data_IF_268508659535
#
_entry.id   IF_268508659535
#
_cell.length_a   1.000
_cell.length_b   1.000
_cell.length_c   1.000
_cell.angle_alpha   90.00
_cell.angle_beta   90.00
_cell.angle_gamma   90.00
#
_symmetry.space_group_name_H-M   'P 1'
#
loop_
_entity.id
_entity.type
_entity.pdbx_description
1 polymer ?
#
# COMPACT_ATOMS: atom_id res chain seq x y z
N UNK A 1 13.06 39.56 -2.98
CA UNK A 1 12.29 38.02 -3.15
C UNK A 1 12.81 37.19 -3.72
N UNK A 2 12.83 35.75 -3.48
CA UNK A 2 13.62 34.62 -3.97
C UNK A 2 11.97 34.22 -3.47
N UNK A 3 11.16 33.95 -5.05
CA UNK A 3 9.92 33.51 -4.66
C UNK A 3 10.33 31.50 -4.38
N UNK A 4 9.77 31.50 -3.22
CA UNK A 4 10.38 30.13 -2.55
C UNK A 4 9.26 28.88 -3.58
N UNK A 5 10.04 28.60 -4.11
CA UNK A 5 9.46 27.24 -4.98
C UNK A 5 9.22 26.37 -4.06
N UNK A 6 8.16 25.57 -3.62
CA UNK A 6 7.36 24.82 -2.75
C UNK A 6 8.67 23.73 -3.23
N UNK A 7 9.35 23.25 -1.80
CA UNK A 7 10.44 22.29 -2.09
C UNK A 7 9.38 20.94 -2.44
N UNK A 8 9.95 19.96 -3.90
CA UNK A 8 9.67 18.83 -4.07
C UNK A 8 8.94 17.54 -3.09
N UNK A 9 7.83 17.46 -2.82
CA UNK A 9 7.82 16.38 -1.66
C UNK A 9 8.14 14.75 -2.53
N UNK A 10 7.88 14.86 -3.62
CA UNK A 10 8.48 13.58 -4.36
C UNK A 10 9.25 14.29 -5.49
N UNK A 11 10.28 13.21 -5.46
CA UNK A 11 11.47 12.99 -7.02
C UNK A 11 10.37 12.64 -8.50
N UNK A 12 11.70 13.00 -9.66
CA UNK A 12 10.67 12.90 -10.64
C UNK A 12 10.21 11.71 -11.15
N UNK A 13 10.03 10.95 -10.21
CA UNK A 13 9.51 9.27 -10.31
C UNK A 13 8.85 9.21 -9.43
N UNK A 14 8.24 10.02 -8.74
CA UNK A 14 7.37 9.63 -8.26
C UNK A 14 7.44 9.15 -6.53
N UNK A 15 8.89 9.10 -6.07
CA UNK A 15 9.71 8.49 -4.47
C UNK A 15 9.41 9.49 -3.94
N UNK A 16 9.05 9.30 -2.74
CA UNK A 16 8.88 10.73 -1.61
C UNK A 16 10.53 10.76 -1.30
N UNK A 17 10.39 12.27 -1.22
CA UNK A 17 12.26 12.78 -1.04
C UNK A 17 12.21 12.37 0.62
N UNK A 18 13.11 11.88 1.31
CA UNK A 18 13.20 11.59 2.27
C UNK A 18 13.87 12.76 3.47
N UNK A 19 13.16 13.34 4.57
CA UNK A 19 13.70 14.28 5.33
C UNK A 19 14.98 14.23 5.90
N UNK A 20 15.26 15.06 5.81
CA UNK A 20 16.97 14.81 6.76
C UNK A 20 17.31 14.12 8.13
N UNK A 21 16.14 13.91 8.65
CA UNK A 21 16.01 13.13 10.00
C UNK A 21 15.98 11.82 10.37
N UNK A 22 15.28 11.37 8.88
CA UNK A 22 14.42 10.11 8.66
C UNK A 22 15.75 9.13 7.95
N UNK A 23 15.27 7.94 8.33
CA UNK A 23 15.85 6.54 8.60
C UNK A 23 15.59 6.21 6.63
N UNK A 24 16.24 6.37 5.74
CA UNK A 24 15.88 6.25 4.37
C UNK A 24 17.61 6.09 3.94
N UNK A 25 17.50 5.21 2.83
CA UNK A 25 18.65 6.14 1.55
C UNK A 25 18.25 7.07 0.67
N UNK A 26 19.43 7.92 0.96
CA UNK A 26 18.91 9.16 0.10
C UNK A 26 19.30 9.49 -1.10
N UNK A 27 19.68 8.60 -2.11
CA UNK A 27 19.68 8.98 -3.68
C UNK A 27 19.78 7.23 -3.65
N UNK A 28 18.75 6.78 -4.60
CA UNK A 28 18.03 5.28 -4.62
C UNK A 28 19.14 4.97 -5.83
N UNK A 29 19.60 3.91 -5.88
CA UNK A 29 20.26 2.98 -7.28
C UNK A 29 18.66 2.41 -8.35
N UNK A 30 17.57 2.42 -7.79
CA UNK A 30 16.87 2.10 -8.43
C UNK A 30 16.43 0.36 -8.99
N UNK A 31 17.41 -0.39 -8.32
CA UNK A 31 17.49 -1.88 -8.91
C UNK A 31 16.59 -2.56 -8.51
N UNK A 32 15.21 -2.29 -7.28
CA UNK A 32 14.14 -2.68 -7.29
C UNK A 32 13.51 -1.63 -7.38
N UNK A 33 12.18 -2.29 -8.43
CA UNK A 33 11.19 -1.50 -9.16
C UNK A 33 9.87 -2.19 -8.80
N UNK A 34 8.90 -1.66 -9.22
CA UNK A 34 7.47 -1.67 -9.01
C UNK A 34 7.47 -0.56 -11.01
N UNK A 35 7.15 -2.11 -11.56
CA UNK A 35 6.21 -1.36 -13.27
C UNK A 35 4.86 -0.80 -12.80
N UNK A 36 4.75 0.29 -13.05
CA UNK A 36 3.16 1.19 -13.40
C UNK A 36 2.34 -0.28 -14.22
N UNK A 37 1.46 -1.15 -13.58
CA UNK A 37 0.24 -1.83 -14.23
C UNK A 37 -0.33 -0.79 -15.17
N UNK A 38 -1.29 -1.37 -16.10
CA UNK A 38 -2.34 -0.63 -17.09
C UNK A 38 -3.08 -0.79 -15.60
N UNK A 39 -4.26 0.76 -15.73
CA UNK A 39 -5.06 0.49 -14.79
C UNK A 39 -6.67 0.02 -15.54
N UNK A 40 -7.07 -0.91 -15.57
CA UNK A 40 -8.39 -1.58 -15.77
C UNK A 40 -9.69 -1.23 -14.28
N UNK A 41 -10.20 -0.61 -14.05
CA UNK A 41 -11.28 0.20 -13.38
C UNK A 41 -11.77 -1.19 -13.22
N UNK A 42 -12.88 -1.65 -14.18
CA UNK A 42 -13.68 -2.70 -14.10
C UNK A 42 -12.97 -4.11 -13.96
N UNK A 43 -11.99 -4.12 -14.62
CA UNK A 43 -11.31 -5.30 -14.01
C UNK A 43 -11.16 -5.52 -12.23
N UNK A 44 -10.64 -4.13 -12.05
CA UNK A 44 -10.34 -3.80 -10.53
C UNK A 44 -11.63 -4.39 -9.48
N UNK A 45 -12.98 -3.66 -10.17
CA UNK A 45 -13.98 -3.77 -9.18
C UNK A 45 -14.05 -5.31 -9.32
N UNK A 46 -14.28 -5.89 -10.89
CA UNK A 46 -15.23 -7.05 -10.31
C UNK A 46 -13.73 -8.20 -9.40
N UNK A 47 -12.77 -8.30 -9.47
CA UNK A 47 -11.89 -8.77 -8.94
C UNK A 47 -12.17 -8.53 -7.34
N UNK A 48 -12.15 -6.92 -6.76
CA UNK A 48 -12.80 -6.39 -5.21
C UNK A 48 -14.03 -7.24 -4.78
N UNK A 49 -15.20 -7.10 -6.42
CA UNK A 49 -16.49 -7.61 -5.79
C UNK A 49 -16.98 -9.40 -5.29
N UNK A 50 -15.41 -9.83 -6.27
CA UNK A 50 -15.82 -11.39 -6.27
C UNK A 50 -14.72 -12.17 -4.94
N UNK A 51 -13.83 -11.29 -4.38
CA UNK A 51 -12.80 -11.50 -3.40
C UNK A 51 -13.58 -10.78 -1.75
N UNK A 52 -13.89 -9.53 -1.89
CA UNK A 52 -14.67 -8.89 -0.59
C UNK A 52 -16.33 -9.55 -0.53
N UNK A 53 -16.54 -9.70 -1.46
CA UNK A 53 -18.57 -9.75 -1.35
C UNK A 53 -19.30 -8.56 -2.04
N UNK A 54 -20.29 -8.69 -1.26
CA UNK A 54 -21.36 -7.43 -1.02
C UNK A 54 -21.38 -6.62 -0.42
N UNK A 55 -20.30 -6.19 0.23
CA UNK A 55 -19.83 -5.37 1.11
C UNK A 55 -19.32 -3.94 0.42
N UNK A 56 -19.50 -4.34 -0.92
CA UNK A 56 -18.78 -3.42 -2.01
C UNK A 56 -20.12 -3.13 -3.00
N UNK A 57 -20.99 -3.84 -3.86
CA UNK A 57 -21.68 -4.43 -4.24
C UNK A 57 -23.22 -3.19 -4.50
N UNK A 58 -23.53 -3.13 -3.60
CA UNK A 58 -24.69 -1.84 -3.46
C UNK A 58 -24.11 -0.49 -3.12
N UNK A 59 -22.76 -0.11 -3.23
CA UNK A 59 -22.36 1.27 -3.23
C UNK A 59 -21.68 1.51 -4.48
N UNK A 60 -20.84 0.68 -5.28
CA UNK A 60 -19.92 1.45 -6.47
C UNK A 60 -20.25 0.46 -7.46
N UNK A 61 -20.09 1.20 -8.83
CA UNK A 61 -20.60 0.23 -9.96
C UNK A 61 -18.87 1.36 -10.52
N UNK A 62 -18.26 0.93 -11.41
CA UNK A 62 -17.08 1.07 -12.86
C UNK A 62 -16.85 2.62 -12.66
N UNK A 63 -17.93 3.38 -13.08
CA UNK A 63 -17.72 4.17 -13.44
C UNK A 63 -17.84 5.06 -12.29
N UNK A 64 -18.68 4.95 -11.17
CA UNK A 64 -18.29 5.24 -10.01
C UNK A 64 -16.41 5.33 -9.93
N UNK A 65 -16.37 4.47 -9.31
CA UNK A 65 -15.20 3.53 -8.89
C UNK A 65 -14.10 4.42 -9.83
N UNK A 66 -14.10 4.99 -11.20
CA UNK A 66 -12.71 5.66 -11.92
C UNK A 66 -12.69 6.78 -11.47
N UNK A 67 -13.99 7.38 -11.13
CA UNK A 67 -14.21 8.69 -11.23
C UNK A 67 -13.60 9.10 -10.21
N UNK A 68 -13.75 8.11 -8.42
CA UNK A 68 -13.36 8.53 -7.94
C UNK A 68 -12.19 8.50 -7.43
N UNK A 69 -11.48 7.57 -8.03
CA UNK A 69 -10.34 7.35 -8.40
C UNK A 69 -9.22 8.27 -8.99
N UNK A 70 -9.80 8.53 -10.36
CA UNK A 70 -9.27 9.32 -10.85
C UNK A 70 -9.06 11.10 -10.41
N UNK A 71 -10.38 11.55 -9.57
CA UNK A 71 -10.49 12.91 -8.47
C UNK A 71 -8.88 12.73 -7.81
N UNK A 72 -8.99 11.51 -7.51
CA UNK A 72 -7.15 11.84 -6.41
C UNK A 72 -6.19 11.80 -7.00
N UNK A 73 -6.38 11.53 -8.42
CA UNK A 73 -5.31 11.47 -8.96
C UNK A 73 -5.03 13.10 -9.86
N UNK A 74 -6.40 13.50 -10.01
CA UNK A 74 -6.39 14.68 -10.58
C UNK A 74 -5.84 16.27 -9.51
N UNK A 75 -6.63 15.67 -8.04
CA UNK A 75 -6.13 16.65 -6.96
C UNK A 75 -4.91 16.35 -6.75
N UNK A 76 -4.27 15.73 -6.92
CA UNK A 76 -2.45 15.56 -6.39
C UNK A 76 -1.81 16.03 -7.70
N UNK A 77 -2.01 15.62 -8.90
CA UNK A 77 -1.33 15.80 -10.24
C UNK A 77 -1.58 17.79 -10.18
N UNK A 78 -2.45 17.97 -10.20
CA UNK A 78 -2.65 19.98 -9.87
C UNK A 78 -2.69 20.25 -8.48
N UNK A 79 -1.45 19.88 -7.88
CA UNK A 79 -0.96 20.79 -6.25
C UNK A 79 0.80 20.40 -6.70
N UNK A 80 1.28 21.18 -6.93
CA UNK A 80 2.81 21.86 -6.72
C UNK A 80 3.58 20.71 -5.84
N UNK A 81 3.11 20.80 -4.70
CA UNK A 81 3.97 19.64 -3.92
C UNK A 81 3.73 18.44 -3.93
N UNK A 82 2.75 18.24 -4.77
CA UNK A 82 2.49 16.62 -5.03
C UNK A 82 2.82 15.82 -5.92
N UNK A 83 2.26 16.75 -7.17
CA UNK A 83 2.42 16.68 -8.54
C UNK A 83 3.07 15.25 -9.26
N UNK A 84 4.41 15.04 -8.57
CA UNK A 84 5.46 13.99 -9.04
C UNK A 84 5.06 12.64 -8.51
N UNK A 85 3.98 12.52 -7.30
CA UNK A 85 3.92 11.27 -6.94
C UNK A 85 2.90 10.60 -8.18
N UNK A 86 2.64 11.58 -8.49
CA UNK A 86 1.49 10.52 -9.88
C UNK A 86 2.64 10.12 -10.52
N UNK A 87 3.62 10.79 -11.18
CA UNK A 87 4.27 10.07 -12.24
C UNK A 87 5.47 8.64 -11.48
N UNK A 88 4.96 8.05 -10.06
CA UNK A 88 5.38 7.08 -9.67
C UNK A 88 4.16 5.91 -10.02
N UNK A 89 4.43 5.08 -9.86
CA UNK A 89 3.28 3.58 -9.38
C UNK A 89 2.19 3.85 -8.54
N UNK A 90 0.84 4.09 -9.25
CA UNK A 90 -0.55 4.49 -8.41
C UNK A 90 -1.12 3.72 -8.64
N UNK A 91 -2.00 2.90 -7.77
CA UNK A 91 -2.36 1.56 -7.72
C UNK A 91 -3.98 1.98 -7.15
N UNK A 92 -4.93 2.20 -7.77
CA UNK A 92 -6.74 1.99 -7.26
C UNK A 92 -6.78 0.92 -6.72
N UNK A 93 -7.30 0.96 -5.64
CA UNK A 93 -8.07 0.23 -4.45
C UNK A 93 -9.33 0.41 -3.78
N UNK A 94 -10.01 -0.85 -4.04
CA UNK A 94 -10.96 -0.68 -2.95
C UNK A 94 -10.79 -1.38 -1.52
N UNK A 95 -11.24 -0.36 -0.45
CA UNK A 95 -11.67 -1.17 0.64
C UNK A 95 -12.98 -1.50 1.24
N UNK A 96 -13.72 -2.73 1.79
CA UNK A 96 -14.93 -3.34 1.90
C UNK A 96 -15.32 -2.45 2.96
N UNK A 97 -16.59 -2.38 3.39
CA UNK A 97 -17.27 -2.25 4.63
C UNK A 97 -16.87 -2.86 5.65
N UNK A 98 -15.39 -2.45 6.58
CA UNK A 98 -15.62 -3.76 7.55
C UNK A 98 -16.02 -3.51 8.62
N UNK A 99 -16.31 -4.56 9.47
CA UNK A 99 -17.33 -4.49 10.54
C UNK A 99 -16.72 -5.13 11.80
N UNK A 100 -15.54 -5.47 11.36
CA UNK A 100 -14.49 -6.58 12.25
C UNK A 100 -13.10 -5.02 12.45
N UNK A 101 -13.42 -5.27 14.15
CA UNK A 101 -12.28 -3.96 14.61
C UNK A 101 -11.05 -4.37 14.76
N UNK A 102 -10.97 -5.90 15.22
CA UNK A 102 -9.07 -5.77 14.89
C UNK A 102 -8.64 -6.18 14.20
N UNK A 103 -7.98 -5.16 13.46
CA UNK A 103 -7.08 -4.82 12.15
C UNK A 103 -5.86 -6.81 12.01
N UNK A 104 -5.31 -7.53 13.15
CA UNK A 104 -5.30 -8.55 13.01
C UNK A 104 -5.98 -9.57 12.57
N UNK A 105 -7.32 -9.62 13.22
CA UNK A 105 -8.45 -10.80 12.70
C UNK A 105 -8.95 -10.47 11.10
N UNK A 106 -9.29 -9.10 10.78
CA UNK A 106 -9.58 -8.37 9.62
C UNK A 106 -7.88 -8.97 8.62
N UNK A 107 -7.62 -9.05 8.87
CA UNK A 107 -6.24 -9.18 7.47
C UNK A 107 -6.07 -10.76 7.72
N UNK A 108 -5.93 -11.62 8.35
CA UNK A 108 -6.39 -12.93 9.11
C UNK A 108 -7.66 -13.80 7.94
N UNK A 109 -8.38 -13.42 8.13
CA UNK A 109 -10.41 -13.98 8.15
C UNK A 109 -10.63 -13.10 6.86
N UNK A 110 -9.90 -12.13 6.60
CA UNK A 110 -10.74 -11.39 5.41
C UNK A 110 -9.66 -11.28 3.67
N UNK A 111 -8.43 -10.59 4.31
CA UNK A 111 -7.50 -9.62 3.48
C UNK A 111 -6.80 -10.86 2.83
N UNK A 112 -6.35 -11.71 3.59
CA UNK A 112 -5.21 -12.32 3.22
C UNK A 112 -5.65 -13.72 2.65
N UNK A 113 -6.81 -14.21 2.75
CA UNK A 113 -7.49 -15.17 2.17
C UNK A 113 -8.20 -14.73 0.69
N UNK A 114 -8.44 -13.06 0.56
CA UNK A 114 -8.45 -12.72 -0.91
C UNK A 114 -7.61 -12.44 -1.59
N UNK A 115 -6.73 -11.84 -1.03
CA UNK A 115 -4.96 -11.68 -1.72
C UNK A 115 -4.50 -12.89 -2.27
N UNK A 116 -4.60 -13.96 -1.85
CA UNK A 116 -4.28 -15.75 -2.00
C UNK A 116 -5.42 -15.96 -3.48
N UNK A 117 -6.50 -15.71 -3.42
CA UNK A 117 -7.33 -15.81 -4.29
C UNK A 117 -7.19 -15.20 -5.09
N UNK A 118 -7.48 -13.74 -5.10
CA UNK A 118 -6.83 -13.23 -6.35
C UNK A 118 -5.66 -13.23 -7.05
N UNK A 119 -4.83 -13.46 -6.21
CA UNK A 119 -2.88 -13.96 -7.03
C UNK A 119 -3.48 -15.89 -7.82
N UNK A 120 -3.61 -16.51 -7.10
CA UNK A 120 -3.74 -17.58 -7.66
C UNK A 120 -5.03 -17.38 -8.73
N UNK A 121 -6.26 -16.69 -8.72
CA UNK A 121 -6.68 -16.72 -9.96
C UNK A 121 -5.80 -15.95 -11.16
N UNK A 122 -5.26 -15.09 -11.23
CA UNK A 122 -4.39 -13.95 -12.11
C UNK A 122 -3.39 -15.29 -12.23
N UNK A 123 -2.66 -15.68 -12.08
CA UNK A 123 -1.47 -16.42 -11.71
C UNK A 123 -1.51 -18.11 -11.45
N UNK A 124 -2.90 -18.82 -12.26
CA UNK A 124 -2.73 -20.36 -12.34
C UNK A 124 -1.96 -21.20 -11.60
N UNK A 125 -0.54 -20.70 -12.70
CA UNK A 125 0.57 -21.46 -12.56
C UNK A 125 2.19 -21.13 -11.26
N UNK A 126 1.23 -19.89 -10.26
CA UNK A 126 2.25 -19.54 -9.55
C UNK A 126 1.36 -19.97 -7.86
N UNK A 127 1.82 -19.88 -6.96
CA UNK A 127 2.01 -19.99 -5.62
C UNK A 127 1.50 -18.64 -4.22
N UNK A 128 0.16 -18.64 -3.53
CA UNK A 128 0.91 -17.82 -2.39
C UNK A 128 0.84 -18.41 -1.57
N UNK A 129 2.24 -17.88 -0.81
CA UNK A 129 2.39 -18.64 0.70
C UNK A 129 1.89 -17.64 1.72
N UNK A 130 1.75 -18.11 2.43
CA UNK A 130 1.69 -17.41 4.14
C UNK A 130 2.50 -18.21 5.16
N UNK A 131 3.39 -17.59 5.44
CA UNK A 131 4.62 -18.24 6.07
C UNK A 131 4.10 -17.76 7.90
N UNK A 132 3.00 -17.30 8.33
CA UNK A 132 2.72 -16.89 9.34
C UNK A 132 2.56 -18.32 9.97
N UNK A 133 3.22 -18.00 11.89
CA UNK A 133 3.15 -18.90 12.66
C UNK A 133 2.26 -19.18 13.61
N UNK A 134 1.62 -17.65 13.47
CA UNK A 134 0.94 -17.32 15.15
C UNK A 134 -0.14 -16.54 14.11
N UNK A 135 -1.18 -16.69 15.09
CA UNK A 135 -2.64 -15.91 14.91
C UNK A 135 -2.36 -13.92 14.77
N UNK A 136 -2.65 -13.33 14.01
CA UNK A 136 -2.68 -12.11 14.13
C UNK A 136 -3.46 -10.97 15.45
N UNK A 137 -4.65 -11.72 15.29
CA UNK A 137 -6.06 -11.03 16.23
C UNK A 137 -5.54 -11.03 17.88
N UNK A 138 -5.94 -9.82 17.94
CA UNK A 138 -5.07 -9.34 18.87
C UNK A 138 -3.33 -9.12 19.04
N UNK A 139 -2.81 -9.29 17.63
CA UNK A 139 -1.27 -9.37 18.28
C UNK A 139 -0.49 -8.42 17.72
N UNK A 140 -1.49 -7.58 16.54
CA UNK A 140 -1.10 -6.32 15.71
C UNK A 140 -2.14 -5.35 15.57
N UNK A 141 -1.26 -4.22 16.07
CA UNK A 141 -2.42 -2.60 15.96
C UNK A 141 -1.38 -1.79 14.31
N UNK A 142 -2.17 -0.99 14.87
CA UNK A 142 -2.09 0.43 13.76
C UNK A 142 -1.26 1.33 14.66
N UNK A 143 0.03 1.17 14.11
CA UNK A 143 1.09 2.29 14.16
C UNK A 143 1.02 3.77 14.45
N UNK A 144 0.74 4.30 15.81
CA UNK A 144 0.95 5.54 16.00
C UNK A 144 1.39 6.75 15.16
N UNK A 145 0.65 7.45 14.56
CA UNK A 145 1.03 8.66 13.47
C UNK A 145 1.21 8.08 12.14
N UNK A 146 0.95 6.59 12.13
CA UNK A 146 0.54 5.89 10.32
C UNK A 146 -0.87 6.77 9.81
N UNK A 147 -1.66 7.70 10.53
CA UNK A 147 -2.89 8.17 10.06
C UNK A 147 -3.74 7.11 9.44
N UNK A 148 -3.49 5.68 9.50
CA UNK A 148 -4.17 4.48 8.88
C UNK A 148 -5.36 4.13 9.65
N UNK A 149 -5.97 4.73 11.32
CA UNK A 149 -7.04 4.53 12.00
C UNK A 149 -8.06 5.71 10.85
N UNK A 150 -7.38 6.52 10.33
CA UNK A 150 -8.60 7.33 9.00
C UNK A 150 -9.20 6.27 8.06
N UNK A 151 -8.06 5.21 7.51
CA UNK A 151 -8.84 4.37 6.46
C UNK A 151 -10.05 3.59 7.22
N UNK A 152 -9.05 2.79 8.33
CA UNK A 152 -9.99 2.02 9.32
C UNK A 152 -11.62 2.58 9.91
N UNK A 153 -11.66 3.79 10.31
CA UNK A 153 -13.00 4.92 10.29
C UNK A 153 -13.44 4.53 9.08
N UNK A 154 -13.16 5.02 7.76
CA UNK A 154 -13.78 5.20 6.96
C UNK A 154 -14.33 4.07 6.10
N UNK A 155 -13.80 2.78 6.27
CA UNK A 155 -14.04 1.68 6.19
C UNK A 155 -14.94 1.11 7.16
N UNK A 156 -15.38 1.55 8.37
CA UNK A 156 -16.30 1.43 9.29
C UNK A 156 -17.46 1.68 9.06
N UNK A 157 -17.96 2.51 8.05
CA UNK A 157 -18.65 3.51 7.54
C UNK A 157 -19.62 2.91 6.13
N UNK A 158 -18.67 2.88 5.16
CA UNK A 158 -19.02 2.55 3.93
C UNK A 158 -17.85 1.77 3.21
N UNK A 159 -17.74 1.52 1.99
CA UNK A 159 -16.69 0.96 1.24
C UNK A 159 -15.82 2.01 0.92
N UNK A 160 -14.22 1.69 0.40
CA UNK A 160 -13.37 3.31 0.90
C UNK A 160 -12.65 3.06 -0.61
N UNK A 161 -12.65 3.75 -1.92
CA UNK A 161 -11.57 3.83 -3.02
C UNK A 161 -10.26 4.66 -2.19
N UNK A 162 -9.53 4.33 -3.21
CA UNK A 162 -8.25 5.19 -2.86
C UNK A 162 -7.20 4.83 -3.75
N UNK A 163 -6.47 5.31 -3.43
CA UNK A 163 -4.42 4.91 -4.56
C UNK A 163 -3.84 4.42 -3.61
N UNK A 164 -3.06 3.63 -3.38
CA UNK A 164 -1.65 2.98 -3.07
C UNK A 164 -0.73 3.52 -3.84
N UNK A 165 -0.05 4.48 -3.46
CA UNK A 165 1.63 4.86 -3.75
C UNK A 165 2.53 3.91 -3.16
N UNK A 166 3.51 2.51 -3.81
CA UNK A 166 4.56 2.09 -2.95
C UNK A 166 5.81 3.45 -3.39
N UNK A 167 6.02 4.48 -2.70
CA UNK A 167 6.55 5.78 -2.79
C UNK A 167 7.44 5.92 -2.19
N UNK A 168 7.38 4.99 -0.66
CA UNK A 168 8.33 5.13 0.24
C UNK A 168 9.46 3.92 0.30
N UNK A 169 10.44 3.99 -1.23
CA UNK A 169 11.32 3.00 -1.39
C UNK A 169 12.54 3.07 -0.63
N UNK A 170 12.83 2.44 0.36
CA UNK A 170 14.31 2.10 0.64
C UNK A 170 14.49 3.34 2.06
N UNK A 171 13.31 2.92 2.85
CA UNK A 171 12.87 3.62 4.10
C UNK A 171 13.63 2.67 4.90
N UNK A 172 13.61 2.98 6.25
CA UNK A 172 13.65 1.90 7.50
C UNK A 172 12.46 2.23 7.72
N UNK A 173 11.39 1.24 8.74
CA UNK A 173 9.95 1.52 8.54
C UNK A 173 9.76 2.90 9.66
N UNK A 174 10.58 2.95 10.69
CA UNK A 174 10.60 4.18 11.47
C UNK A 174 10.34 4.95 11.02
N UNK A 175 11.27 4.98 9.78
CA UNK A 175 11.55 6.06 8.89
C UNK A 175 10.58 6.60 8.36
N UNK A 176 10.13 5.78 6.94
CA UNK A 176 8.57 5.66 6.79
C UNK A 176 7.11 6.66 7.59
N UNK A 177 7.41 5.65 8.78
CA UNK A 177 6.20 6.80 9.84
C UNK A 177 6.74 7.78 9.96
N UNK A 178 8.09 8.29 10.72
CA UNK A 178 8.23 9.73 10.89
C UNK A 178 8.17 10.83 9.31
N UNK A 179 8.54 9.86 8.11
CA UNK A 179 8.52 10.26 6.97
C UNK A 179 7.02 11.36 6.68
N UNK A 180 6.02 9.88 6.93
CA UNK A 180 4.25 10.32 7.02
C UNK A 180 3.72 11.44 7.81
N UNK A 181 4.11 11.64 9.41
CA UNK A 181 4.23 13.24 10.02
C UNK A 181 4.75 14.58 9.19
N UNK A 182 5.41 14.08 8.59
CA UNK A 182 6.39 15.85 7.59
C UNK A 182 5.16 15.73 6.33
N UNK A 183 4.27 14.54 6.05
CA UNK A 183 3.74 15.08 4.38
C UNK A 183 2.60 15.61 5.27
N UNK A 184 1.80 15.95 3.75
CA UNK A 184 0.25 16.68 4.18
C UNK A 184 -0.93 15.85 4.66
N UNK A 185 -1.82 15.93 5.57
CA UNK A 185 -2.92 15.80 6.02
C UNK A 185 -3.36 14.19 5.41
N UNK A 186 -3.48 14.46 4.18
CA UNK A 186 -4.04 13.53 2.62
C UNK A 186 -3.32 12.12 2.89
N UNK A 187 -1.90 12.33 3.23
CA UNK A 187 -1.13 10.81 3.25
C UNK A 187 -1.26 10.22 4.63
N UNK A 188 -1.53 8.99 4.17
CA UNK A 188 -1.26 7.75 5.46
C UNK A 188 -0.03 6.83 4.98
N UNK A 189 0.26 6.37 6.00
CA UNK A 189 1.02 5.22 5.22
C UNK A 189 -0.03 4.17 5.28
N UNK A 190 0.29 2.91 4.50
CA UNK A 190 -0.09 1.90 3.84
C UNK A 190 0.11 0.45 5.07
N UNK A 191 -0.60 0.47 5.15
CA UNK A 191 -1.17 -1.13 6.27
C UNK A 191 -1.32 -2.12 5.90
N UNK A 192 -1.92 -2.96 6.34
CA UNK A 192 -2.56 -4.28 5.91
C UNK A 192 -4.19 -4.20 4.76
N UNK A 193 -4.59 -3.35 5.35
CA UNK A 193 -6.40 -3.13 4.59
C UNK A 193 -6.33 -2.59 3.20
N UNK A 194 -5.37 -1.60 2.35
CA UNK A 194 -4.77 -1.08 1.69
C UNK A 194 -3.98 -1.46 1.08
N UNK A 195 -2.68 -1.67 1.28
CA UNK A 195 -1.92 -3.02 0.35
C UNK A 195 -2.50 -4.19 0.32
N UNK A 196 -3.31 -4.87 1.11
CA UNK A 196 -3.94 -6.18 0.72
C UNK A 196 -5.48 -5.73 -0.62
N UNK A 197 -5.70 -4.73 -0.39
CA UNK A 197 -6.98 -4.43 -1.35
C UNK A 197 -6.21 -3.83 -2.72
N UNK A 198 -4.90 -3.32 -2.50
CA UNK A 198 -4.49 -2.82 -3.86
C UNK A 198 -3.92 -4.52 -4.77
N UNK A 199 -3.21 -4.98 -3.66
CA UNK A 199 -2.88 -6.60 -4.01
C UNK A 199 -4.26 -7.45 -5.24
N UNK A 200 -5.23 -7.39 -4.22
CA UNK A 200 -6.80 -7.90 -4.69
C UNK A 200 -6.97 -7.41 -6.16
N UNK A 201 -7.10 -5.80 -6.35
CA UNK A 201 -7.55 -5.25 -7.29
C UNK A 201 -5.84 -5.60 -8.70
N UNK A 202 -4.90 -5.83 -8.00
CA UNK A 202 -3.87 -5.93 -8.99
C UNK A 202 -2.50 -6.83 -8.39
N UNK A 203 -2.94 -8.30 -8.47
CA UNK A 203 -2.31 -9.45 -7.82
C UNK A 203 -1.24 -9.71 -8.61
N UNK A 204 -0.55 -9.75 -9.69
CA UNK A 204 0.71 -9.40 -10.59
C UNK A 204 1.46 -7.97 -10.30
N UNK A 205 1.24 -7.30 -9.35
CA UNK A 205 1.83 -5.84 -8.72
C UNK A 205 3.11 -6.08 -8.68
N UNK A 206 4.04 -7.03 -7.85
CA UNK A 206 4.81 -7.32 -7.36
C UNK A 206 5.65 -8.38 -8.73
N UNK A 207 5.16 -9.08 -9.63
CA UNK A 207 5.59 -9.54 -10.28
C UNK A 207 6.35 -9.28 -11.58
N UNK A 208 7.46 -9.82 -11.69
CA UNK A 208 8.39 -9.38 -12.54
C UNK A 208 9.00 -10.18 -13.37
N UNK A 209 9.08 -10.43 -14.54
CA UNK A 209 9.81 -11.34 -15.68
C UNK A 209 11.39 -10.65 -15.89
N UNK A 210 11.47 -9.06 -15.71
CA UNK A 210 12.38 -8.69 -15.70
C UNK A 210 12.49 -7.75 -15.24
N UNK A 211 14.47 -8.14 -14.10
CA UNK A 211 14.57 -6.83 -13.15
C UNK A 211 14.41 -7.82 -11.61
N UNK A 212 14.38 -6.95 -10.55
CA UNK A 212 13.84 -7.12 -9.33
C UNK A 212 12.72 -6.47 -8.88
N UNK A 213 11.96 -7.05 -8.28
CA UNK A 213 10.93 -6.67 -7.06
C UNK A 213 11.18 -6.12 -5.92
N UNK A 214 10.35 -5.10 -5.00
CA UNK A 214 10.93 -4.87 -4.03
C UNK A 214 10.02 -5.81 -2.78
N UNK A 215 10.36 -5.59 -1.77
CA UNK A 215 9.70 -6.47 -0.61
C UNK A 215 8.61 -4.63 0.04
N UNK A 216 7.15 -5.52 -0.11
CA UNK A 216 5.88 -4.45 0.42
C UNK A 216 5.77 -4.18 1.80
N UNK A 217 6.59 -3.66 2.93
CA UNK A 217 6.35 -3.43 4.24
C UNK A 217 5.07 -3.14 4.35
N UNK A 218 4.37 -3.52 5.30
CA UNK A 218 3.02 -3.28 5.96
C UNK A 218 3.03 -2.07 7.23
N UNK A 219 3.72 -0.85 6.54
CA UNK A 219 4.43 -0.52 7.72
C UNK A 219 3.49 0.55 8.63
N UNK A 220 2.33 0.39 8.68
CA UNK A 220 1.32 1.24 9.31
C UNK A 220 0.72 -0.12 10.25
N UNK A 221 1.43 -1.49 10.46
CA UNK A 221 1.40 -2.25 11.32
C UNK A 221 1.97 -2.21 12.98
N UNK A 222 1.60 -1.87 13.62
CA UNK A 222 2.67 -2.34 14.81
C UNK A 222 2.53 -3.74 15.31
N UNK A 223 3.71 -4.43 15.68
CA UNK A 223 3.96 -5.73 16.11
C UNK A 223 4.26 -5.17 17.68
N UNK A 224 4.02 -6.01 18.74
CA UNK A 224 4.68 -6.30 20.16
C UNK A 224 6.32 -6.20 19.98
N UNK A 225 7.00 -6.46 18.93
CA UNK A 225 8.56 -6.22 18.62
C UNK A 225 8.31 -5.20 17.36
N UNK A 226 9.00 -3.86 18.03
CA UNK A 226 8.92 -2.96 17.35
C UNK A 226 10.43 -3.21 16.24
N UNK A 227 11.35 -4.57 16.22
CA UNK A 227 11.67 -4.62 15.58
C UNK A 227 11.90 -5.33 14.48
N UNK A 228 10.68 -6.01 14.23
CA UNK A 228 9.67 -7.44 13.50
C UNK A 228 8.80 -6.19 12.72
N UNK A 229 8.06 -6.80 11.69
CA UNK A 229 7.02 -6.47 11.13
C UNK A 229 6.54 -7.44 9.84
N UNK A 230 5.18 -7.40 9.27
CA UNK A 230 5.30 -7.84 8.08
C UNK A 230 4.87 -7.77 6.70
N UNK A 231 5.22 -8.12 5.70
CA UNK A 231 5.60 -7.79 3.84
C UNK A 231 5.28 -8.96 3.29
N UNK A 232 4.76 -8.36 1.80
CA UNK A 232 4.58 -9.10 1.09
C UNK A 232 5.64 -9.01 0.38
N UNK A 233 6.45 -10.32 -0.50
CA UNK A 233 7.34 -10.83 -0.86
C UNK A 233 7.45 -11.44 -2.14
N UNK A 234 7.83 -11.02 -3.49
CA UNK A 234 7.67 -12.33 -4.95
C UNK A 234 8.75 -13.39 -4.42
N UNK A 235 8.99 -14.18 -4.89
CA UNK A 235 10.05 -15.45 -5.01
C UNK A 235 9.61 -16.16 -6.29
N UNK A 236 10.48 -15.50 -7.07
CA UNK A 236 10.02 -15.64 -9.16
C UNK A 236 8.75 -15.58 -9.01
N UNK A 237 7.79 -16.13 -9.38
CA UNK A 237 6.69 -15.71 -9.96
C UNK A 237 5.28 -15.88 -8.90
N UNK A 238 5.90 -16.39 -7.61
CA UNK A 238 5.20 -16.42 -6.55
C UNK A 238 4.95 -15.83 -5.48
N UNK A 239 3.95 -15.43 -4.72
CA UNK A 239 4.03 -14.32 -3.77
C UNK A 239 3.44 -15.06 -2.45
N UNK A 240 4.66 -14.59 -1.62
CA UNK A 240 4.87 -14.83 -0.11
C UNK A 240 4.37 -13.33 0.64
N UNK A 241 2.99 -13.80 1.74
CA UNK A 241 3.09 -12.95 3.25
C UNK A 241 4.09 -13.40 4.01
N UNK A 242 5.07 -13.01 5.09
CA UNK A 242 5.91 -13.35 5.33
C UNK A 242 5.67 -12.31 6.92
N UNK A 243 6.61 -13.08 7.87
CA UNK A 243 6.89 -11.73 8.85
C UNK A 243 8.73 -12.08 8.96
N UNK A 244 9.41 -10.24 9.81
CA UNK A 244 10.49 -10.69 9.56
C UNK A 244 11.35 -9.71 10.42
N UNK A 245 12.11 -9.65 11.12
CA UNK A 245 13.14 -8.82 11.77
C UNK A 245 13.60 -7.98 11.15
N UNK A 246 13.47 -6.54 11.05
CA UNK A 246 14.09 -5.54 10.25
C UNK A 246 15.49 -4.69 11.59
N UNK A 247 15.25 -4.54 12.74
CA UNK A 247 16.64 -3.58 13.47
C UNK A 247 16.37 -2.71 12.91
N UNK A 248 14.91 -1.76 12.32
CA UNK A 248 15.25 -0.38 12.25
C UNK A 248 16.22 -0.25 10.74
N UNK A 249 16.60 -0.76 10.09
CA UNK A 249 17.53 -0.78 9.19
C UNK A 249 16.92 -0.32 7.88
N UNK A 250 17.58 0.11 6.93
CA UNK A 250 17.61 0.89 5.82
C UNK A 250 17.68 -0.23 5.04
N UNK A 251 16.99 -1.05 3.32
CA UNK A 251 17.62 -1.55 2.18
C UNK A 251 17.34 -1.34 1.31
N UNK A 252 17.71 -1.46 0.09
CA UNK A 252 17.13 -1.02 -1.10
C UNK A 252 15.96 -1.51 -1.84
N UNK A 253 16.35 -3.23 -1.42
CA UNK A 253 14.58 -3.70 -1.72
C UNK A 253 13.30 -3.23 -0.55
N UNK A 254 13.57 -2.57 0.45
CA UNK A 254 12.86 -2.76 0.96
C UNK A 254 11.65 -1.23 0.76
N UNK A 255 10.20 -1.13 0.62
CA UNK A 255 9.64 -0.06 0.32
C UNK A 255 7.95 -0.12 0.98
N UNK A 256 7.51 0.74 2.00
CA UNK A 256 6.79 1.12 1.95
C UNK A 256 5.37 1.64 1.27
N UNK A 257 4.47 2.19 1.47
CA UNK A 257 3.30 2.50 0.80
C UNK A 257 2.54 3.26 1.24
N UNK A 258 2.24 4.81 0.74
CA UNK A 258 1.25 6.05 0.99
C UNK A 258 0.24 5.32 0.77
N UNK A 259 -1.26 5.77 1.44
CA UNK A 259 -2.56 5.83 1.33
C UNK A 259 -3.33 6.98 0.86
N UNK A 260 -3.77 7.24 -0.11
CA UNK A 260 -4.90 8.86 0.04
C UNK A 260 -6.11 8.21 -0.89
N UNK A 261 -7.08 8.64 0.24
CA UNK A 261 -9.04 8.25 -0.04
C UNK A 261 -9.17 9.49 -0.66
N UNK A 262 -10.06 9.29 -1.09
CA UNK A 262 -11.22 10.39 -2.18
C UNK A 262 -11.38 11.82 -1.39
#
# INVERSE_FOLDING_TARGET
>A
MSENTPADLFDEFGRCIPAESVGAHRKSRRYFQIVQPEIDYAAILDRSLRHFGDFIADELDAAQFQARAESIFDRLANDPATKNITRGVGIPFIVPKTIETDIGAALEKIYLPAVAAAFQEKLPNASFKNHRLHPLDGKIGIASGSRHESLVEAAGRSAVVGIYFPCLSEYSISGALSQTKLLPAQFMLAGGYDTCAALVGTPDLLIRTDGYPPLLWLGALETQDKTSGYHFEPYGLNLTFNHRVHQDKVAEYWWCGLSVLE
#
